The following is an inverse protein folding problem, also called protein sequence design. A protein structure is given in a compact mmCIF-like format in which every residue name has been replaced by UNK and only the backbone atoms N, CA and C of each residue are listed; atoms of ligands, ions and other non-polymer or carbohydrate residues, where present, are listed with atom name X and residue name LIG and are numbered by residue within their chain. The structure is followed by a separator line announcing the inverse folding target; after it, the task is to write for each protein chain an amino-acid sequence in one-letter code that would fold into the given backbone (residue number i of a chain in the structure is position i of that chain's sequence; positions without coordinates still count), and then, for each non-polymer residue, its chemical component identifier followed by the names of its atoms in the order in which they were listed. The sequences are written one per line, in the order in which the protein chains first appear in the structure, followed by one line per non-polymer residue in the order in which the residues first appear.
data_IF_744075889099
#
_entry.id   IF_744075889099
#
_cell.length_a   1.000
_cell.length_b   1.000
_cell.length_c   1.000
_cell.angle_alpha   90.00
_cell.angle_beta   90.00
_cell.angle_gamma   90.00
#
_symmetry.space_group_name_H-M   'P 1'
#
loop_
_entity.id
_entity.type
_entity.pdbx_description
1 polymer ?
#
# COMPACT_ATOMS: atom_id res chain seq x y z
N UNK A 1 -36.99 -17.90 -12.95
CA UNK A 1 -36.52 -16.38 -13.73
C UNK A 1 -36.68 -15.59 -12.21
N UNK A 2 -37.68 -15.76 -11.88
CA UNK A 2 -37.77 -14.22 -10.38
C UNK A 2 -36.70 -14.50 -9.47
N UNK A 3 -35.75 -15.96 -9.42
CA UNK A 3 -34.59 -16.07 -8.25
C UNK A 3 -33.36 -15.47 -8.70
N UNK A 4 -33.39 -15.54 -10.31
CA UNK A 4 -32.24 -14.79 -11.17
C UNK A 4 -32.39 -13.13 -11.10
N UNK A 5 -33.24 -12.91 -11.14
CA UNK A 5 -33.72 -11.19 -11.19
C UNK A 5 -33.78 -10.69 -9.72
N UNK A 6 -33.98 -11.23 -8.61
CA UNK A 6 -33.70 -11.08 -7.09
C UNK A 6 -32.05 -11.05 -6.99
N UNK A 7 -31.08 -12.14 -7.11
CA UNK A 7 -29.91 -12.05 -7.75
C UNK A 7 -29.53 -11.02 -7.60
N UNK A 8 -29.57 -10.38 -9.10
CA UNK A 8 -29.27 -9.84 -10.03
C UNK A 8 -29.02 -8.59 -9.37
N UNK A 9 -30.58 -8.30 -8.56
CA UNK A 9 -30.97 -6.40 -7.71
C UNK A 9 -30.22 -6.28 -6.64
N UNK A 10 -29.77 -7.75 -5.83
CA UNK A 10 -28.94 -7.94 -4.88
C UNK A 10 -27.48 -7.18 -4.99
N UNK A 11 -27.15 -8.26 -6.41
CA UNK A 11 -25.79 -8.15 -6.65
C UNK A 11 -25.36 -6.28 -7.10
N UNK A 12 -26.40 -5.90 -7.72
CA UNK A 12 -26.34 -4.16 -7.97
C UNK A 12 -26.43 -3.77 -7.08
N UNK A 13 -27.16 -4.01 -5.84
CA UNK A 13 -27.47 -3.12 -4.99
C UNK A 13 -25.76 -2.94 -3.95
N UNK A 14 -25.29 -4.22 -3.82
CA UNK A 14 -23.92 -4.74 -3.16
C UNK A 14 -22.82 -3.91 -4.16
N UNK A 15 -22.85 -3.94 -5.18
CA UNK A 15 -21.72 -3.34 -6.21
C UNK A 15 -22.27 -1.73 -5.98
N UNK A 16 -23.45 -1.16 -5.88
CA UNK A 16 -23.75 0.38 -5.46
C UNK A 16 -23.30 0.97 -4.34
N UNK A 17 -23.32 0.52 -3.28
CA UNK A 17 -23.10 0.56 -2.02
C UNK A 17 -21.91 0.06 -2.03
N UNK A 18 -20.79 -0.62 -2.08
CA UNK A 18 -19.29 -1.25 -2.40
C UNK A 18 -18.72 -0.26 -2.96
N UNK A 19 -18.84 0.45 -4.46
CA UNK A 19 -18.56 1.36 -5.34
C UNK A 19 -18.91 2.61 -5.44
N UNK A 20 -19.44 3.11 -4.42
CA UNK A 20 -20.11 4.42 -4.73
C UNK A 20 -20.48 4.87 -2.85
N UNK A 21 -21.54 4.40 -2.21
CA UNK A 21 -21.53 4.76 -0.76
C UNK A 21 -20.11 4.42 0.02
N UNK A 22 -19.64 3.32 0.06
CA UNK A 22 -18.65 2.84 1.08
C UNK A 22 -17.65 3.76 0.97
N UNK A 23 -17.22 4.34 -0.33
CA UNK A 23 -15.84 4.87 -0.72
C UNK A 23 -16.50 6.62 -0.12
N UNK A 24 -17.29 7.04 -0.30
CA UNK A 24 -18.10 8.23 0.39
C UNK A 24 -17.89 8.44 1.85
N UNK A 25 -18.66 7.17 1.72
CA UNK A 25 -18.60 7.20 3.67
C UNK A 25 -16.96 7.54 4.57
N UNK A 26 -16.44 6.12 4.03
CA UNK A 26 -15.18 6.56 4.17
C UNK A 26 -14.12 7.44 4.22
N UNK A 27 -14.30 8.10 2.99
CA UNK A 27 -13.82 9.59 2.63
C UNK A 27 -14.54 10.94 3.58
N UNK A 28 -15.39 10.70 4.33
CA UNK A 28 -16.19 11.51 5.13
C UNK A 28 -15.77 11.09 6.61
N UNK A 29 -15.79 10.33 6.40
CA UNK A 29 -15.17 9.32 8.45
C UNK A 29 -14.02 10.10 8.32
N UNK A 30 -12.74 9.78 7.43
CA UNK A 30 -11.46 10.33 7.44
C UNK A 30 -11.58 12.05 7.56
N UNK A 31 -11.92 12.17 6.75
CA UNK A 31 -12.25 14.10 6.47
C UNK A 31 -12.27 14.54 8.18
N UNK A 32 -13.38 13.63 9.07
CA UNK A 32 -14.07 14.47 10.50
C UNK A 32 -12.47 14.00 11.21
N UNK A 33 -12.07 13.44 11.04
CA UNK A 33 -10.36 13.18 11.61
C UNK A 33 -9.14 13.95 11.23
N UNK A 34 -9.96 14.63 10.10
CA UNK A 34 -9.00 15.83 9.63
C UNK A 34 -7.32 15.06 8.51
N UNK A 35 -7.65 14.28 8.11
CA UNK A 35 -7.25 13.04 7.08
C UNK A 35 -7.97 13.48 6.07
N UNK A 36 -7.34 13.95 4.87
CA UNK A 36 -8.09 14.35 3.24
C UNK A 36 -7.16 13.71 2.76
N UNK A 37 -7.66 13.68 1.09
CA UNK A 37 -6.95 13.35 -0.16
C UNK A 37 -7.27 13.58 -1.39
N UNK A 38 -7.10 12.96 -2.22
CA UNK A 38 -7.20 13.04 -3.58
C UNK A 38 -8.61 12.28 -3.65
N UNK A 39 -9.56 13.18 -4.43
CA UNK A 39 -11.31 12.72 -4.33
C UNK A 39 -11.26 11.06 -5.11
N UNK A 40 -12.46 10.47 -5.04
CA UNK A 40 -12.07 9.56 -5.34
C UNK A 40 -12.96 9.24 -6.77
N UNK A 41 -12.39 8.68 -8.10
CA UNK A 41 -12.63 8.73 -9.55
C UNK A 41 -13.71 7.25 -9.39
N UNK A 42 -14.68 7.09 -9.51
CA UNK A 42 -15.69 5.97 -10.48
C UNK A 42 -14.78 4.50 -10.60
N UNK A 43 -14.77 3.63 -10.05
CA UNK A 43 -13.61 2.38 -10.49
C UNK A 43 -12.18 3.14 -10.31
N UNK A 44 -11.82 3.90 -10.64
CA UNK A 44 -10.46 3.83 -11.13
C UNK A 44 -10.14 4.40 -9.54
N UNK A 45 -10.70 5.14 -8.79
CA UNK A 45 -10.24 5.77 -7.36
C UNK A 45 -8.97 6.96 -8.34
N UNK A 46 -8.10 7.09 -7.17
CA UNK A 46 -7.13 7.77 -7.71
C UNK A 46 -5.82 7.41 -8.73
N UNK A 47 -5.43 6.47 -9.01
CA UNK A 47 -5.29 6.03 -10.09
C UNK A 47 -4.46 6.92 -11.38
N UNK A 48 -5.64 7.72 -11.50
CA UNK A 48 -5.21 8.04 -13.02
C UNK A 48 -5.10 9.06 -13.01
N UNK A 49 -4.92 10.04 -11.50
CA UNK A 49 -4.46 11.40 -11.57
C UNK A 49 -2.72 10.72 -11.13
N UNK A 50 -2.91 9.74 -10.22
CA UNK A 50 -1.05 9.27 -9.74
C UNK A 50 -0.77 8.62 -10.99
N UNK A 51 -1.13 8.29 -12.26
CA UNK A 51 -0.72 7.96 -13.41
C UNK A 51 0.21 9.28 -13.88
N UNK A 52 -0.78 10.45 -13.86
CA UNK A 52 -0.76 11.90 -14.28
C UNK A 52 0.45 12.45 -13.95
N UNK A 53 0.62 12.82 -12.06
CA UNK A 53 1.78 13.12 -11.60
C UNK A 53 2.57 12.26 -12.05
N UNK A 54 2.66 11.10 -11.87
CA UNK A 54 3.69 10.25 -12.46
C UNK A 54 4.87 10.70 -13.37
N UNK A 55 3.90 10.66 -14.67
CA UNK A 55 4.58 10.65 -16.13
C UNK A 55 4.86 12.47 -15.96
N UNK A 56 4.57 13.31 -15.33
CA UNK A 56 4.56 14.84 -14.93
C UNK A 56 6.06 15.01 -14.24
N UNK A 57 5.90 14.60 -13.20
CA UNK A 57 7.19 14.36 -11.96
C UNK A 57 8.25 13.75 -12.47
N UNK A 58 8.29 12.47 -13.89
CA UNK A 58 9.86 11.98 -13.92
C UNK A 58 9.97 13.46 -15.11
N UNK A 59 9.54 14.06 -15.78
CA UNK A 59 9.89 15.35 -16.44
C UNK A 59 10.39 16.16 -15.99
N UNK A 60 12.05 16.00 -16.23
CA UNK A 60 12.92 17.52 -15.98
C UNK A 60 13.37 17.16 -14.34
N UNK A 61 13.41 16.03 -13.52
CA UNK A 61 13.78 15.86 -12.46
C UNK A 61 15.79 15.69 -12.67
N UNK A 62 16.32 16.95 -12.09
CA UNK A 62 17.65 16.92 -11.90
C UNK A 62 18.28 15.48 -11.38
N UNK A 63 19.49 15.17 -11.91
CA UNK A 63 19.80 14.00 -10.67
C UNK A 63 20.28 14.22 -9.34
N UNK A 64 20.19 13.51 -8.54
CA UNK A 64 20.34 13.59 -7.07
C UNK A 64 21.51 13.81 -7.25
N UNK A 65 22.02 15.09 -6.33
CA UNK A 65 23.40 15.21 -5.51
C UNK A 65 24.04 13.78 -4.89
N UNK A 66 25.07 13.84 -5.15
CA UNK A 66 25.78 12.80 -4.28
C UNK A 66 25.43 12.50 -2.47
N UNK A 67 25.19 13.59 -2.43
CA UNK A 67 24.50 14.16 -0.74
C UNK A 67 23.33 14.26 -0.32
N UNK A 68 22.25 13.85 -1.22
CA UNK A 68 21.06 13.75 -1.49
C UNK A 68 20.15 12.65 -1.01
N UNK A 69 19.78 12.24 0.07
CA UNK A 69 18.81 11.39 0.37
C UNK A 69 17.76 11.61 0.16
N UNK A 70 17.08 12.84 -0.22
CA UNK A 70 15.73 13.06 -0.72
C UNK A 70 15.36 12.34 -2.21
N UNK A 71 14.68 11.20 -2.05
CA UNK A 71 14.38 10.50 -3.32
C UNK A 71 12.99 9.86 -3.79
N UNK A 72 11.99 10.96 -2.91
CA UNK A 72 10.86 10.41 -2.91
C UNK A 72 10.04 11.40 -4.51
N UNK A 73 10.99 12.10 -4.10
CA UNK A 73 10.40 13.32 -5.63
C UNK A 73 10.48 12.51 -7.01
N UNK A 74 11.79 11.74 -7.37
CA UNK A 74 12.13 10.51 -8.03
C UNK A 74 11.08 9.49 -7.82
N UNK A 75 11.16 8.92 -7.01
CA UNK A 75 10.78 7.41 -7.03
C UNK A 75 9.33 7.59 -6.77
N UNK A 76 8.83 8.53 -6.28
CA UNK A 76 7.25 8.53 -6.19
C UNK A 76 6.76 9.99 -5.95
N UNK A 77 6.79 10.57 -7.19
CA UNK A 77 6.06 12.52 -7.49
C UNK A 77 5.04 12.40 -7.02
N UNK A 78 4.01 11.34 -7.43
CA UNK A 78 2.64 11.75 -6.89
C UNK A 78 2.35 11.48 -5.37
N UNK A 79 3.66 10.78 -4.76
CA UNK A 79 2.56 10.36 -3.34
C UNK A 79 3.59 11.97 -2.56
N UNK A 80 4.72 12.50 -3.21
CA UNK A 80 5.99 13.91 -2.56
C UNK A 80 4.57 15.26 -3.11
N UNK A 81 4.09 14.79 -3.90
CA UNK A 81 2.97 15.98 -4.52
C UNK A 81 2.03 15.92 -3.12
N UNK A 82 1.36 14.62 -3.15
CA UNK A 82 0.31 15.28 -2.04
C UNK A 82 0.35 14.84 -0.58
N UNK A 83 1.47 15.12 -0.23
CA UNK A 83 2.18 15.20 0.98
C UNK A 83 2.40 16.70 1.09
N UNK A 84 2.17 17.23 -0.01
CA UNK A 84 2.55 18.83 0.00
C UNK A 84 1.04 19.59 0.14
N UNK A 85 0.05 18.73 -0.72
CA UNK A 85 -0.84 19.33 -0.89
C UNK A 85 -2.37 18.45 0.14
N UNK A 86 -2.01 17.48 0.88
CA UNK A 86 -3.05 16.83 1.97
C UNK A 86 -2.26 17.01 3.18
N UNK A 87 -0.86 17.17 3.48
CA UNK A 87 -0.32 17.18 4.41
C UNK A 87 0.62 15.73 4.88
N UNK A 88 1.05 14.83 5.68
CA UNK A 88 2.14 14.08 6.51
C UNK A 88 1.19 12.76 6.66
N UNK A 89 -0.08 12.61 6.31
CA UNK A 89 -0.57 11.51 6.29
C UNK A 89 -2.24 11.72 5.74
N UNK A 90 -2.14 11.56 4.67
CA UNK A 90 -3.71 11.45 3.71
C UNK A 90 -4.36 10.37 3.38
N UNK A 91 -5.49 9.97 3.00
CA UNK A 91 -6.17 8.99 2.18
C UNK A 91 -6.07 9.04 0.44
N UNK A 92 -6.18 8.23 -0.22
CA UNK A 92 -5.94 7.38 -1.51
C UNK A 92 -6.75 6.09 -1.70
N UNK A 93 -7.10 6.40 -3.29
CA UNK A 93 -7.97 5.14 -3.87
C UNK A 93 -7.04 4.39 -4.76
N UNK A 94 -7.08 3.32 -4.27
CA UNK A 94 -6.67 2.41 -4.99
C UNK A 94 -7.92 1.64 -6.08
N UNK A 95 -8.44 2.16 -7.19
CA UNK A 95 -9.44 1.59 -7.53
C UNK A 95 -10.58 2.14 -6.29
N UNK A 96 -11.50 1.30 -6.08
CA UNK A 96 -12.74 1.27 -4.94
C UNK A 96 -12.03 1.14 -3.69
N UNK A 97 -10.75 0.72 -3.39
CA UNK A 97 -9.93 0.49 -1.91
C UNK A 97 -9.50 1.44 -1.43
N UNK A 98 -9.83 2.44 -0.38
CA UNK A 98 -9.19 3.01 0.69
C UNK A 98 -7.97 2.82 1.07
N UNK A 99 -6.80 3.33 0.60
CA UNK A 99 -5.27 3.02 0.99
C UNK A 99 -4.71 4.74 1.69
N UNK A 100 -4.18 3.96 3.11
CA UNK A 100 -3.72 5.67 3.85
C UNK A 100 -2.10 5.59 3.46
N UNK A 101 -1.54 6.86 3.18
CA UNK A 101 -0.19 6.95 3.07
C UNK A 101 0.32 8.03 4.39
N UNK A 102 1.07 7.91 5.13
CA UNK A 102 2.03 8.84 6.04
C UNK A 102 3.62 8.18 5.87
N UNK A 103 3.93 9.73 6.10
CA UNK A 103 5.54 9.67 6.66
C UNK A 103 5.30 10.40 8.18
N UNK A 104 4.39 10.24 8.67
CA UNK A 104 3.94 10.24 10.59
C UNK A 104 5.12 9.17 11.26
N UNK A 105 6.06 9.60 11.27
CA UNK A 105 7.31 8.71 12.30
C UNK A 105 6.74 7.66 13.33
N UNK A 106 5.46 8.61 13.78
CA UNK A 106 4.57 7.92 15.20
C UNK A 106 3.84 7.62 14.92
N UNK A 107 2.78 7.42 14.09
CA UNK A 107 2.09 6.79 13.44
C UNK A 107 2.80 5.42 12.36
N UNK A 108 3.98 5.17 11.93
CA UNK A 108 4.60 4.42 11.43
C UNK A 108 4.94 3.74 12.51
N UNK A 109 5.86 3.72 13.41
CA UNK A 109 6.20 2.94 14.44
C UNK A 109 5.60 2.75 15.27
N UNK A 110 3.97 2.90 15.50
CA UNK A 110 2.54 2.49 16.31
C UNK A 110 2.24 0.78 15.20
N UNK A 111 1.95 1.30 13.62
CA UNK A 111 1.87 0.18 12.84
C UNK A 111 2.86 -0.96 12.87
N UNK A 112 3.93 -0.61 12.72
CA UNK A 112 4.93 -1.72 12.40
C UNK A 112 5.77 -2.41 13.60
N UNK A 113 5.48 -1.52 15.07
CA UNK A 113 5.73 -2.03 16.00
C UNK A 113 4.38 -3.10 16.77
N UNK A 114 3.34 -2.76 16.18
CA UNK A 114 2.11 -4.16 16.41
C UNK A 114 2.51 -5.27 16.40
N UNK A 115 1.66 -5.88 17.99
CA UNK A 115 1.84 -7.58 17.85
C UNK A 115 0.40 -8.00 17.80
N UNK A 116 -0.58 -6.86 17.49
CA UNK A 116 -1.88 -7.62 17.76
C UNK A 116 -2.49 -8.62 16.28
N UNK A 117 -1.94 -7.76 15.22
CA UNK A 117 -1.88 -8.99 14.14
C UNK A 117 -3.04 -7.91 13.35
N UNK A 118 -3.68 -6.71 13.34
CA UNK A 118 -4.10 -6.26 12.78
C UNK A 118 -3.58 -5.64 11.60
N UNK A 119 -2.72 -5.59 11.20
CA UNK A 119 -1.63 -4.75 10.27
C UNK A 119 -1.26 -5.65 9.44
N UNK A 120 -1.98 -6.31 8.83
CA UNK A 120 -1.61 -7.87 8.05
C UNK A 120 -0.99 -7.28 6.74
N UNK A 121 -0.23 -8.14 5.80
CA UNK A 121 0.44 -7.46 4.65
C UNK A 121 -0.58 -8.33 3.59
N UNK A 122 -1.43 -7.13 3.15
CA UNK A 122 -3.24 -7.70 2.29
C UNK A 122 -2.78 -7.46 1.18
N UNK A 123 -2.50 -5.92 0.76
CA UNK A 123 -2.65 -5.01 -0.06
C UNK A 123 -2.47 -5.85 -1.51
N UNK A 124 -1.26 -6.50 -2.05
CA UNK A 124 -0.66 -6.50 -3.27
C UNK A 124 -0.46 -8.26 -3.17
N UNK A 125 -1.38 -8.80 -2.46
CA UNK A 125 -0.94 -10.32 -2.43
C UNK A 125 -1.70 -11.11 -3.24
N UNK A 126 -3.11 -11.69 -3.69
CA UNK A 126 -3.21 -12.72 -4.44
C UNK A 126 -2.56 -12.54 -5.45
N UNK A 127 -2.11 -11.60 -6.63
CA UNK A 127 -1.63 -11.38 -7.44
C UNK A 127 -0.01 -12.16 -7.56
N UNK A 128 0.88 -11.35 -6.58
CA UNK A 128 2.11 -12.08 -5.78
C UNK A 128 2.29 -13.32 -5.24
N UNK A 129 1.28 -13.66 -4.99
CA UNK A 129 1.22 -15.39 -4.46
C UNK A 129 0.76 -15.89 -5.53
N UNK A 130 0.57 -15.98 -5.95
CA UNK A 130 0.24 -16.80 -7.27
C UNK A 130 1.33 -17.26 -8.33
N UNK A 131 2.52 -16.10 -7.98
CA UNK A 131 3.71 -16.11 -9.03
C UNK A 131 4.86 -16.53 -8.27
N UNK A 132 5.05 -15.96 -6.54
CA UNK A 132 5.85 -16.42 -5.68
C UNK A 132 5.32 -17.85 -5.13
N UNK A 133 4.45 -17.88 -4.42
CA UNK A 133 3.76 -18.50 -3.69
C UNK A 133 4.14 -18.64 -2.29
N UNK A 134 3.94 -19.36 -1.47
CA UNK A 134 3.87 -18.91 0.45
C UNK A 134 5.29 -18.81 0.49
N UNK A 135 6.11 -17.26 0.21
CA UNK A 135 6.81 -17.20 0.04
C UNK A 135 7.41 -16.17 1.73
N UNK A 136 8.31 -15.92 2.71
CA UNK A 136 8.31 -15.11 3.57
C UNK A 136 7.96 -13.90 3.70
N UNK A 137 7.73 -13.24 2.22
CA UNK A 137 7.59 -11.80 2.33
C UNK A 137 5.94 -11.79 2.43
N UNK A 138 5.33 -12.86 1.81
CA UNK A 138 4.06 -12.86 1.34
C UNK A 138 2.96 -13.47 1.98
N UNK A 139 3.89 -14.04 3.33
CA UNK A 139 2.80 -14.95 4.51
C UNK A 139 3.04 -13.83 5.20
N UNK A 140 1.62 -14.33 6.39
CA UNK A 140 1.34 -13.36 7.64
C UNK A 140 1.02 -14.62 8.76
N UNK A 141 0.74 -14.22 9.93
CA UNK A 141 0.53 -14.84 10.96
C UNK A 141 1.56 -15.48 11.46
N UNK A 142 1.02 -17.33 11.69
CA UNK A 142 1.72 -18.22 12.57
C UNK A 142 3.24 -18.87 11.75
N UNK A 143 2.12 -19.26 10.06
CA UNK A 143 2.73 -19.48 8.94
C UNK A 143 4.48 -18.59 8.80
N UNK A 144 4.05 -16.76 8.85
CA UNK A 144 5.60 -16.26 8.62
C UNK A 144 5.76 -16.39 9.93
N UNK A 145 5.61 -16.88 10.70
CA UNK A 145 6.54 -17.17 12.32
C UNK A 145 7.58 -18.14 11.77
N UNK A 146 6.78 -19.26 11.44
CA UNK A 146 7.35 -20.67 11.42
C UNK A 146 8.58 -20.46 10.47
N UNK A 147 7.85 -19.96 8.77
CA UNK A 147 9.12 -20.04 7.91
C UNK A 147 10.20 -19.06 8.29
N UNK A 148 9.90 -17.79 9.07
CA UNK A 148 11.42 -16.81 9.29
C UNK A 148 11.99 -17.69 10.47
N UNK A 149 11.79 -19.00 10.55
CA UNK A 149 12.33 -19.33 11.87
C UNK A 149 12.98 -20.76 11.20
N UNK A 150 12.62 -20.98 10.48
CA UNK A 150 13.54 -21.91 9.08
C UNK A 150 14.57 -20.76 8.82
N UNK A 151 13.96 -19.57 8.17
CA UNK A 151 15.29 -19.14 7.25
C UNK A 151 16.37 -18.15 7.61
N UNK A 152 15.90 -17.74 9.27
CA UNK A 152 16.72 -16.87 9.64
C UNK A 152 18.21 -17.04 10.01
N UNK A 153 18.50 -18.27 10.20
CA UNK A 153 20.32 -19.29 10.99
C UNK A 153 20.71 -19.12 9.76
N UNK A 154 20.11 -19.00 8.26
CA UNK A 154 21.05 -18.41 7.20
C UNK A 154 21.55 -17.24 7.26
N UNK A 155 21.04 -16.33 7.82
CA UNK A 155 21.58 -15.32 7.95
C UNK A 155 22.04 -14.38 9.44
N UNK A 156 22.96 -15.55 9.88
CA UNK A 156 23.66 -15.57 10.84
C UNK A 156 24.85 -14.86 10.58
N UNK A 157 25.72 -14.27 11.57
CA UNK A 157 26.44 -12.92 10.94
C UNK A 157 27.66 -14.13 10.68
N UNK A 158 28.16 -15.47 11.16
CA UNK A 158 29.29 -16.15 11.12
C UNK A 158 28.98 -17.12 9.78
N UNK A 159 27.71 -16.91 9.19
CA UNK A 159 27.30 -17.89 7.65
C UNK A 159 27.31 -16.74 6.73
N UNK A 160 27.53 -15.41 6.89
CA UNK A 160 27.26 -14.39 6.19
C UNK A 160 28.86 -14.03 5.80
N UNK A 161 29.52 -13.62 7.48
CA UNK A 161 31.25 -13.87 6.78
C UNK A 161 31.67 -14.81 5.55
N UNK A 162 31.21 -16.24 6.44
CA UNK A 162 31.95 -17.25 5.42
C UNK A 162 31.30 -17.39 3.99
N UNK A 163 29.90 -16.46 3.49
CA UNK A 163 30.06 -16.54 2.00
C UNK A 163 30.29 -15.22 1.47
N UNK A 164 30.60 -14.19 2.18
CA UNK A 164 31.24 -13.02 1.66
C UNK A 164 32.45 -13.17 1.37
N UNK A 165 33.42 -14.85 2.30
CA UNK A 165 34.79 -14.38 1.63
C UNK A 165 34.64 -15.82 0.59
N UNK A 166 33.74 -16.22 0.41
CA UNK A 166 33.45 -17.32 -0.94
C UNK A 166 33.64 -16.65 -1.86
N UNK A 167 33.26 -15.19 -2.25
CA UNK A 167 32.89 -14.82 -3.33
C UNK A 167 33.91 -13.33 -3.80
N UNK A 168 35.19 -13.65 -3.22
CA UNK A 168 36.29 -13.02 -3.63
C UNK A 168 37.36 -14.14 -3.50
#
# INVERSE_FOLDING_TARGET
MAALQLAALLALLLALWRLVWRPRAVARSFARQGIRGPPYTFLAGSLPEAKRLLIAGRRGVPPLDAGCHDIMPILLPQFHRWVADYGKTFLFWIGPIPAIFSIDLQLIKQVLTDRTGLYQKDFMIPVLKSLFGNGVILINGDDWKRHRKVVLPAFNYEKIKVRALSIV
#
